data_IF_619878199404
#
_entry.id   IF_619878199404
#
_cell.length_a   1.000
_cell.length_b   1.000
_cell.length_c   1.000
_cell.angle_alpha   90.00
_cell.angle_beta   90.00
_cell.angle_gamma   90.00
#
_symmetry.space_group_name_H-M   'P 1'
#
loop_
_entity.id
_entity.type
_entity.pdbx_description
1 polymer ?
#
# COMPACT_ATOMS: atom_id res chain seq x y z
N UNK A 1 39.72 -62.85 31.36
CA UNK A 1 40.63 -61.90 31.52
C UNK A 1 40.49 -60.24 31.28
N UNK A 2 40.55 -59.61 32.35
CA UNK A 2 40.53 -58.29 32.06
C UNK A 2 40.61 -57.35 30.56
N UNK A 3 39.99 -57.02 30.46
CA UNK A 3 40.77 -54.98 29.51
C UNK A 3 39.40 -54.27 29.42
N UNK A 4 38.69 -53.47 29.85
CA UNK A 4 39.17 -52.39 29.16
C UNK A 4 38.92 -51.41 27.71
N UNK A 5 37.54 -50.35 28.09
CA UNK A 5 37.60 -49.01 27.53
C UNK A 5 36.53 -48.88 27.25
N UNK A 6 35.89 -47.72 27.47
CA UNK A 6 34.99 -46.44 27.26
C UNK A 6 33.90 -46.34 26.01
N UNK A 7 32.83 -45.77 26.56
CA UNK A 7 31.66 -45.54 25.28
C UNK A 7 32.29 -44.18 24.52
N UNK A 8 32.50 -44.26 23.41
CA UNK A 8 32.47 -42.93 22.47
C UNK A 8 31.09 -42.62 21.82
N UNK A 9 30.64 -41.54 22.94
CA UNK A 9 29.52 -40.61 22.48
C UNK A 9 30.50 -39.75 21.44
N UNK A 10 29.77 -40.08 20.36
CA UNK A 10 30.31 -39.36 19.49
C UNK A 10 28.39 -38.80 19.22
N UNK A 11 28.63 -37.38 20.15
CA UNK A 11 27.35 -36.16 20.36
C UNK A 11 27.92 -35.59 18.86
N UNK A 12 27.59 -35.73 17.76
CA UNK A 12 27.43 -34.26 17.27
C UNK A 12 26.65 -33.17 17.52
N UNK A 13 27.21 -32.48 18.13
CA UNK A 13 27.10 -30.56 18.33
C UNK A 13 27.26 -30.55 16.93
N UNK A 14 26.05 -30.06 16.28
CA UNK A 14 26.23 -29.29 15.28
C UNK A 14 26.08 -27.83 16.04
N UNK A 15 27.04 -27.32 16.65
CA UNK A 15 26.90 -25.82 16.42
C UNK A 15 26.05 -25.06 15.63
N UNK A 16 25.54 -24.12 15.83
CA UNK A 16 24.73 -23.31 14.39
C UNK A 16 26.52 -22.28 15.02
N UNK A 17 26.76 -21.98 13.68
CA UNK A 17 27.93 -20.67 13.13
C UNK A 17 26.95 -19.89 13.20
N UNK A 18 26.54 -19.10 14.16
CA UNK A 18 26.16 -17.54 13.60
C UNK A 18 27.28 -16.97 13.06
N UNK A 19 26.51 -17.00 11.64
CA UNK A 19 27.57 -15.89 11.00
C UNK A 19 26.59 -14.78 11.29
N UNK A 20 27.09 -13.52 11.41
CA UNK A 20 26.89 -12.25 12.07
C UNK A 20 26.67 -11.85 10.19
N UNK A 21 26.00 -12.80 9.61
CA UNK A 21 25.01 -11.64 8.56
C UNK A 21 24.21 -10.93 8.63
N UNK A 22 24.34 -9.75 8.94
CA UNK A 22 23.74 -8.34 9.05
C UNK A 22 22.18 -8.48 8.69
N UNK A 23 21.81 -8.71 9.87
CA UNK A 23 20.26 -8.61 9.79
C UNK A 23 20.36 -7.38 9.25
N UNK A 24 19.61 -7.08 8.52
CA UNK A 24 19.75 -5.83 7.70
C UNK A 24 18.21 -5.17 8.25
N UNK A 25 18.57 -4.83 9.78
CA UNK A 25 17.27 -3.79 10.48
C UNK A 25 16.55 -3.10 8.64
N UNK A 26 15.30 -3.03 9.18
CA UNK A 26 14.64 -2.34 8.10
C UNK A 26 15.30 -0.94 8.57
N UNK A 27 16.24 0.27 8.24
CA UNK A 27 16.69 0.94 8.61
C UNK A 27 15.56 2.03 8.24
N UNK A 28 14.48 2.85 9.41
CA UNK A 28 13.88 3.71 9.42
C UNK A 28 14.74 4.90 8.52
N UNK A 29 14.95 4.93 7.57
CA UNK A 29 15.64 6.56 6.85
C UNK A 29 14.60 7.08 6.32
N UNK A 30 13.94 7.45 7.83
CA UNK A 30 12.56 8.69 7.56
C UNK A 30 12.83 9.97 6.94
N UNK A 31 13.75 10.37 6.28
CA UNK A 31 13.75 10.83 5.26
C UNK A 31 14.91 11.29 3.82
N UNK A 32 14.71 10.29 3.40
CA UNK A 32 15.35 10.27 2.24
C UNK A 32 13.38 10.74 1.35
N UNK A 33 13.38 12.26 0.64
CA UNK A 33 12.28 12.85 -0.27
C UNK A 33 12.26 12.06 -1.09
N UNK A 34 10.87 10.88 -1.13
CA UNK A 34 11.00 10.36 -2.18
C UNK A 34 10.48 11.21 -2.98
N UNK A 35 11.43 11.58 -4.13
CA UNK A 35 11.13 12.05 -5.25
C UNK A 35 10.73 11.40 -6.74
N UNK A 36 9.46 10.95 -6.32
CA UNK A 36 9.04 10.20 -7.68
C UNK A 36 8.17 11.69 -8.39
N UNK A 37 9.33 12.02 -8.66
CA UNK A 37 8.60 13.18 -10.18
C UNK A 37 7.91 13.00 -10.82
N UNK A 38 6.98 13.89 -10.69
CA UNK A 38 5.92 13.58 -11.27
C UNK A 38 5.08 13.54 -12.91
N UNK A 39 6.33 12.87 -13.45
CA UNK A 39 6.28 12.62 -14.44
C UNK A 39 6.29 10.81 -14.76
N UNK A 40 6.57 10.45 -13.56
CA UNK A 40 6.63 8.95 -13.22
C UNK A 40 4.77 8.70 -12.66
N UNK A 41 3.93 9.20 -11.87
CA UNK A 41 2.44 9.22 -11.52
C UNK A 41 2.15 9.51 -13.19
N UNK A 42 2.37 10.40 -13.68
CA UNK A 42 1.59 10.36 -15.41
C UNK A 42 1.27 9.09 -15.90
N UNK A 43 2.49 7.82 -15.21
CA UNK A 43 2.79 6.45 -15.41
C UNK A 43 1.48 5.85 -15.13
N UNK A 44 1.50 6.47 -14.28
CA UNK A 44 0.56 5.57 -12.69
C UNK A 44 -1.28 4.97 -13.26
N UNK A 45 -1.50 4.29 -13.04
CA UNK A 45 -2.64 4.12 -12.97
C UNK A 45 -3.28 2.66 -12.25
N UNK A 46 -4.09 3.25 -11.39
CA UNK A 46 -4.93 2.37 -10.59
C UNK A 46 -6.80 2.42 -10.77
N UNK A 47 -7.06 1.77 -10.57
CA UNK A 47 -8.99 1.35 -10.37
C UNK A 47 -9.05 1.04 -8.72
N UNK A 48 -10.25 1.28 -8.59
CA UNK A 48 -11.00 1.02 -7.43
C UNK A 48 -12.15 0.09 -7.28
N UNK A 49 -11.89 -0.83 -7.49
CA UNK A 49 -12.74 -1.88 -7.31
C UNK A 49 -13.64 -2.50 -6.25
N UNK A 50 -14.84 -3.09 -6.30
CA UNK A 50 -15.13 -3.96 -5.14
C UNK A 50 -15.52 -5.20 -6.11
N UNK A 51 -15.17 -6.03 -5.18
CA UNK A 51 -15.46 -7.57 -5.17
C UNK A 51 -16.80 -7.72 -5.39
N UNK A 52 -17.80 -8.38 -6.42
CA UNK A 52 -19.35 -8.59 -6.39
C UNK A 52 -19.23 -10.18 -5.29
N UNK A 53 -18.97 -10.57 -4.81
CA UNK A 53 -18.94 -11.98 -4.09
C UNK A 53 -18.86 -11.46 -2.68
N UNK A 54 -18.01 -10.37 -2.18
CA UNK A 54 -17.71 -10.12 -0.74
C UNK A 54 -17.95 -9.24 -0.27
N UNK A 55 -17.98 -7.79 -1.60
CA UNK A 55 -18.43 -6.41 -1.10
C UNK A 55 -16.74 -5.67 -0.77
N UNK A 56 -15.55 -6.63 -0.98
CA UNK A 56 -14.43 -6.31 -0.43
C UNK A 56 -14.09 -5.16 -1.66
N UNK A 57 -13.52 -4.04 -1.64
CA UNK A 57 -12.96 -2.95 -1.85
C UNK A 57 -11.95 -3.28 -2.07
N UNK A 58 -10.86 -3.28 -3.62
CA UNK A 58 -9.42 -3.24 -3.56
C UNK A 58 -8.94 -2.45 -4.89
N UNK A 59 -7.56 -2.00 -4.47
CA UNK A 59 -6.95 -1.36 -5.93
C UNK A 59 -7.02 -2.50 -6.74
N UNK A 60 -6.98 -2.54 -8.39
CA UNK A 60 -6.31 -2.87 -9.24
C UNK A 60 -5.45 -2.10 -10.08
N UNK A 61 -4.58 -2.12 -9.51
CA UNK A 61 -3.64 -1.47 -10.23
C UNK A 61 -3.08 -1.63 -11.92
N UNK A 62 -2.71 -0.72 -12.44
CA UNK A 62 -2.59 -1.41 -14.22
C UNK A 62 -1.37 -0.93 -14.44
N UNK A 63 -1.08 0.00 -13.71
CA UNK A 63 0.30 0.95 -14.11
C UNK A 63 1.05 1.40 -12.44
N UNK A 64 2.57 0.21 -12.52
CA UNK A 64 3.20 1.13 -11.35
C UNK A 64 3.99 2.32 -11.53
N UNK A 65 4.34 3.23 -10.96
CA UNK A 65 4.81 4.55 -10.69
C UNK A 65 6.40 4.05 -10.37
N UNK A 66 6.72 3.00 -10.28
CA UNK A 66 8.63 2.69 -10.51
C UNK A 66 8.84 1.86 -8.86
N UNK A 67 8.06 2.85 -7.90
CA UNK A 67 8.30 3.07 -6.54
C UNK A 67 7.03 2.01 -6.01
N UNK A 68 7.50 0.66 -5.55
CA UNK A 68 6.53 -0.03 -5.15
C UNK A 68 5.95 0.29 -3.57
N UNK A 69 6.75 0.85 -2.62
CA UNK A 69 6.63 1.20 -1.06
C UNK A 69 5.01 2.57 -1.63
N UNK A 70 5.44 3.13 -2.67
CA UNK A 70 4.83 4.56 -3.24
C UNK A 70 3.49 3.77 -3.98
N UNK A 71 3.66 2.90 -4.45
CA UNK A 71 2.34 2.50 -5.28
C UNK A 71 1.33 1.87 -4.12
N UNK A 72 1.87 0.77 -3.03
CA UNK A 72 1.11 0.27 -2.02
C UNK A 72 0.19 1.78 -1.55
N UNK A 73 1.35 2.46 -0.85
CA UNK A 73 0.76 3.89 -0.14
C UNK A 73 -0.73 4.37 -0.90
N UNK A 74 -0.10 4.61 -2.30
CA UNK A 74 -1.34 5.39 -3.40
C UNK A 74 -2.40 4.41 -3.08
N UNK A 75 -2.37 3.32 -3.35
CA UNK A 75 -3.60 1.65 -3.43
C UNK A 75 -4.31 2.25 -2.30
N UNK A 76 -3.65 1.87 -0.87
CA UNK A 76 -4.01 2.28 0.37
C UNK A 76 -4.87 3.46 0.37
N UNK A 77 -4.49 4.43 -0.06
CA UNK A 77 -4.88 5.55 -0.24
C UNK A 77 -6.62 5.77 -1.11
N UNK A 78 -6.67 5.43 -2.14
CA UNK A 78 -7.31 4.89 -2.99
C UNK A 78 -8.43 4.03 -2.41
N UNK A 79 -8.40 3.54 -1.66
CA UNK A 79 -9.38 2.21 -0.82
C UNK A 79 -10.01 3.06 -0.22
N UNK A 80 -8.94 3.59 0.72
CA UNK A 80 -9.69 4.20 2.11
C UNK A 80 -10.49 5.79 1.77
N UNK A 81 -10.18 6.32 0.19
CA UNK A 81 -10.67 7.88 -0.16
C UNK A 81 -12.19 6.96 -0.99
N UNK A 82 -11.89 6.00 -1.63
CA UNK A 82 -13.25 5.65 -2.03
C UNK A 82 -14.40 5.01 -1.15
N UNK A 83 -14.53 4.86 0.13
CA UNK A 83 -15.00 4.45 1.35
C UNK A 83 -15.63 6.04 2.04
N UNK A 84 -14.50 7.12 2.07
CA UNK A 84 -14.94 8.42 2.17
C UNK A 84 -16.00 9.14 1.00
N UNK A 85 -16.00 8.82 -0.28
CA UNK A 85 -16.97 8.63 -1.07
C UNK A 85 -17.98 8.34 -0.90
N UNK A 86 -18.45 7.32 -0.28
CA UNK A 86 -19.26 6.25 -0.77
C UNK A 86 -20.45 6.73 0.79
N UNK A 87 -19.75 7.28 1.49
CA UNK A 87 -20.44 8.58 2.68
C UNK A 87 -20.51 9.38 3.18
N UNK A 88 -20.42 10.09 1.99
CA UNK A 88 -20.19 11.95 1.91
C UNK A 88 -21.84 12.23 1.52
N UNK A 89 -22.33 13.48 2.04
CA UNK A 89 -23.63 13.32 1.93
C UNK A 89 -23.57 14.10 1.09
N UNK A 90 -22.89 14.66 0.31
CA UNK A 90 -23.14 15.50 -1.03
C UNK A 90 -23.20 13.94 -1.91
N UNK A 91 -22.61 13.19 -2.01
CA UNK A 91 -22.64 12.08 -2.67
C UNK A 91 -23.97 11.37 -2.43
N UNK A 92 -24.35 11.27 -0.93
CA UNK A 92 -25.86 10.61 -0.91
C UNK A 92 -27.09 11.56 -1.18
N UNK A 93 -26.93 12.88 -1.39
CA UNK A 93 -27.89 14.14 -1.68
C UNK A 93 -28.02 13.99 -3.46
N UNK A 94 -27.03 13.66 -4.21
CA UNK A 94 -27.21 13.53 -5.26
C UNK A 94 -28.09 12.48 -5.62
N UNK A 95 -27.28 11.18 -4.59
CA UNK A 95 -27.75 9.66 -5.11
C UNK A 95 -29.36 9.43 -5.05
N UNK A 96 -29.66 10.35 -3.65
CA UNK A 96 -31.03 10.50 -3.29
C UNK A 96 -32.33 11.64 -3.56
N UNK A 97 -31.88 12.58 -4.65
CA UNK A 97 -32.28 13.50 -5.43
C UNK A 97 -32.68 13.36 -7.31
N UNK A 98 -32.65 11.74 -7.40
CA UNK A 98 -32.76 11.65 -8.61
C UNK A 98 -31.19 12.58 -9.81
N UNK A 99 -30.29 12.79 -9.12
CA UNK A 99 -29.53 13.70 -9.62
C UNK A 99 -29.12 12.19 -10.94
N UNK A 100 -28.60 13.17 -12.16
CA UNK A 100 -27.77 12.32 -12.85
C UNK A 100 -26.60 11.87 -13.07
N UNK A 101 -26.04 10.76 -13.91
CA UNK A 101 -24.87 10.57 -13.30
C UNK A 101 -23.78 11.10 -13.31
N UNK A 102 -23.77 12.19 -14.17
CA UNK A 102 -22.87 13.66 -14.64
C UNK A 102 -22.33 13.91 -13.25
N UNK A 103 -23.53 14.38 -12.41
CA UNK A 103 -23.64 14.92 -11.41
C UNK A 103 -23.09 13.52 -9.96
N UNK A 104 -23.16 12.70 -10.09
CA UNK A 104 -22.90 11.96 -9.36
C UNK A 104 -21.07 11.75 -9.83
N UNK A 105 -21.07 11.71 -10.75
CA UNK A 105 -19.54 11.96 -10.89
C UNK A 105 -18.71 13.03 -10.35
N UNK A 106 -19.11 13.75 -10.39
CA UNK A 106 -18.87 15.16 -10.07
C UNK A 106 -18.71 15.35 -8.94
N UNK A 107 -19.81 15.26 -7.92
CA UNK A 107 -19.97 14.81 -6.80
C UNK A 107 -18.81 14.11 -6.01
N UNK A 108 -19.18 12.92 -6.57
CA UNK A 108 -17.96 11.89 -6.47
C UNK A 108 -16.18 12.23 -6.17
N UNK A 109 -15.81 12.88 -7.71
CA UNK A 109 -14.53 13.46 -7.85
C UNK A 109 -14.43 14.52 -6.84
N UNK A 110 -15.03 15.46 -6.25
CA UNK A 110 -14.48 16.65 -5.38
C UNK A 110 -14.46 15.85 -4.25
N UNK A 111 -14.92 15.08 -4.07
CA UNK A 111 -14.89 14.21 -2.51
C UNK A 111 -13.93 13.54 -2.64
N UNK A 112 -13.49 12.37 -3.62
CA UNK A 112 -11.96 11.62 -3.67
C UNK A 112 -11.04 12.33 -3.84
N UNK A 113 -11.19 13.55 -5.01
CA UNK A 113 -9.71 14.44 -5.13
C UNK A 113 -9.53 15.20 -3.64
N UNK A 114 -10.52 15.77 -2.85
CA UNK A 114 -10.15 16.66 -1.86
C UNK A 114 -9.91 15.22 -0.63
N UNK A 115 -10.47 14.16 -0.68
CA UNK A 115 -9.47 12.88 0.23
C UNK A 115 -8.48 12.46 -0.24
N UNK A 116 -7.79 12.93 -1.56
CA UNK A 116 -6.29 12.65 -1.95
C UNK A 116 -5.51 13.72 -1.95
N UNK A 117 -6.13 14.94 -1.34
CA UNK A 117 -4.91 15.89 -1.89
C UNK A 117 -3.70 15.90 -0.65
N UNK A 118 -4.38 15.21 0.33
CA UNK A 118 -2.96 15.11 1.85
C UNK A 118 -1.99 14.56 1.71
N UNK A 119 -2.78 13.60 0.94
CA UNK A 119 -1.39 12.35 0.40
C UNK A 119 -0.58 12.74 -0.32
N UNK A 120 -1.03 13.35 -1.49
CA UNK A 120 0.14 14.19 -2.69
C UNK A 120 1.16 15.31 -2.27
N UNK A 121 0.43 16.05 -0.99
CA UNK A 121 0.81 17.20 -0.03
C UNK A 121 2.20 16.73 0.88
N UNK A 122 1.84 14.93 1.40
CA UNK A 122 2.84 14.86 2.53
C UNK A 122 4.05 14.15 1.67
N UNK A 123 3.93 13.54 0.13
CA UNK A 123 4.54 13.31 -0.75
C UNK A 123 5.57 14.38 -1.57
N UNK A 124 5.13 15.75 -1.48
CA UNK A 124 5.84 16.39 -2.36
C UNK A 124 4.86 16.77 -3.83
N UNK A 125 4.02 16.11 -4.38
CA UNK A 125 3.29 15.97 -5.35
C UNK A 125 2.68 17.19 -6.13
N UNK A 126 3.26 18.19 -6.75
CA UNK A 126 2.22 19.00 -6.95
C UNK A 126 1.32 18.89 -8.00
N UNK A 127 -0.04 19.02 -8.25
CA UNK A 127 -1.16 18.67 -8.63
C UNK A 127 -1.16 19.98 -9.35
N UNK A 128 -0.45 19.98 -10.40
CA UNK A 128 -0.74 21.03 -11.64
C UNK A 128 -1.75 19.99 -12.50
#
# INVERSE_FOLDING_TARGET
>A
MLAYLAPVLLLSLQAPTTEPGTAQQPSADEDAPIVVTAERLRKFRARVKTRRKTGEVYCDMRRSSGDAAFDRALCGQLVRCHAVVDRSSAVRQVKAGDGSRKELERAGTIEFERCLAPFFESHGIDRE
#
